data_IF_954456802470
#
_entry.id   IF_954456802470
#
_cell.length_a   1.000
_cell.length_b   1.000
_cell.length_c   1.000
_cell.angle_alpha   90.00
_cell.angle_beta   90.00
_cell.angle_gamma   90.00
#
_symmetry.space_group_name_H-M   'P 1'
#
loop_
_entity.id
_entity.type
_entity.pdbx_description
1 polymer ?
#
# COMPACT_ATOMS: atom_id res chain seq x y z
N UNK A 1 0.61 12.71 3.14
CA UNK A 1 -0.36 12.98 4.01
C UNK A 1 -0.51 15.03 3.76
N UNK A 2 -1.26 15.83 3.46
CA UNK A 2 -1.30 17.36 3.57
C UNK A 2 -1.77 17.85 4.23
N UNK A 3 -1.40 19.13 5.31
CA UNK A 3 -1.53 20.22 6.01
C UNK A 3 -2.68 20.25 7.01
N UNK A 4 -3.27 18.73 7.40
CA UNK A 4 -3.93 18.68 8.76
C UNK A 4 -2.81 18.37 9.43
N UNK A 5 -2.93 19.06 11.21
CA UNK A 5 -2.37 19.01 12.46
C UNK A 5 -3.51 18.62 13.46
N UNK A 6 -3.62 17.10 12.91
CA UNK A 6 -4.12 16.19 13.74
C UNK A 6 -3.43 15.43 14.78
N UNK A 7 -4.26 16.01 16.14
CA UNK A 7 -3.55 15.40 17.20
C UNK A 7 -3.56 13.69 16.92
N UNK A 8 -2.26 13.42 18.04
CA UNK A 8 -2.21 12.34 18.09
C UNK A 8 -2.96 11.18 18.50
N UNK A 9 -2.96 10.09 17.06
CA UNK A 9 -3.94 8.99 17.32
C UNK A 9 -3.31 7.85 17.87
N UNK A 10 -4.58 7.21 18.50
CA UNK A 10 -4.02 5.83 19.41
C UNK A 10 -3.74 4.50 17.53
N UNK A 11 -4.47 4.81 16.89
CA UNK A 11 -4.58 4.02 15.39
C UNK A 11 -4.48 4.29 14.67
N UNK A 12 -3.75 3.99 13.14
CA UNK A 12 -3.63 4.14 12.24
C UNK A 12 -3.79 3.25 11.35
N UNK A 13 -5.05 3.03 10.34
CA UNK A 13 -5.42 2.30 9.78
C UNK A 13 -5.37 2.54 7.80
N UNK A 14 -3.96 1.93 6.86
CA UNK A 14 -4.03 2.24 5.83
C UNK A 14 -4.88 1.65 4.88
N UNK A 15 -6.17 1.71 4.50
CA UNK A 15 -6.78 0.75 3.86
C UNK A 15 -6.58 0.25 2.38
N UNK A 16 -5.64 1.02 1.98
CA UNK A 16 -4.93 0.42 0.97
C UNK A 16 -3.18 1.02 0.82
N UNK A 17 -2.17 0.08 0.45
CA UNK A 17 -1.08 0.42 0.41
C UNK A 17 -0.82 1.60 -0.24
N UNK A 18 0.32 2.47 0.24
CA UNK A 18 0.83 3.81 -0.28
C UNK A 18 1.76 3.42 -1.29
N UNK A 19 1.30 4.19 -2.66
CA UNK A 19 2.54 4.08 -3.93
C UNK A 19 3.92 4.42 -3.66
N UNK A 20 3.90 4.93 -2.33
CA UNK A 20 5.73 5.26 -2.07
C UNK A 20 5.67 5.12 -0.90
N UNK A 21 7.00 4.37 -0.50
CA UNK A 21 7.26 3.81 1.12
C UNK A 21 7.03 4.97 2.02
N UNK A 22 7.46 6.24 1.58
CA UNK A 22 7.94 7.37 2.51
C UNK A 22 6.50 7.95 3.00
N UNK A 23 5.58 7.72 1.79
CA UNK A 23 3.91 8.22 2.55
C UNK A 23 3.53 7.04 3.76
N UNK A 24 3.79 5.82 3.46
CA UNK A 24 3.60 5.29 4.34
C UNK A 24 4.09 5.42 6.25
N UNK A 25 5.46 5.80 6.01
CA UNK A 25 6.32 6.24 7.32
C UNK A 25 5.41 7.77 7.96
N UNK A 26 5.12 8.66 6.52
CA UNK A 26 4.54 9.62 7.03
C UNK A 26 3.04 9.42 7.83
N UNK A 27 2.21 8.56 7.19
CA UNK A 27 0.67 8.20 7.43
C UNK A 27 0.67 7.45 8.93
N UNK A 28 1.73 6.26 9.66
CA UNK A 28 2.06 5.78 10.38
C UNK A 28 2.12 6.51 11.57
N UNK A 29 3.48 7.49 10.88
CA UNK A 29 3.78 8.55 12.04
C UNK A 29 3.01 9.24 12.59
N UNK A 30 1.36 9.17 12.51
CA UNK A 30 0.57 9.90 13.67
C UNK A 30 0.17 9.08 14.46
N UNK A 31 0.59 8.09 14.96
CA UNK A 31 0.50 7.18 16.23
C UNK A 31 1.95 6.84 16.84
N UNK A 32 1.79 6.68 18.00
CA UNK A 32 3.40 6.17 18.52
C UNK A 32 4.42 7.11 18.87
N UNK A 33 3.69 8.36 19.06
CA UNK A 33 4.66 9.69 19.15
C UNK A 33 5.50 9.80 21.08
N UNK A 34 6.52 10.57 20.83
CA UNK A 34 6.87 10.90 22.35
C UNK A 34 7.08 9.57 22.65
N UNK A 35 8.06 8.27 22.50
CA UNK A 35 8.09 7.20 23.02
C UNK A 35 6.60 6.58 23.29
N UNK A 36 5.49 6.66 23.19
CA UNK A 36 4.33 6.12 23.51
C UNK A 36 4.19 5.09 22.44
N UNK A 37 3.46 3.75 22.79
CA UNK A 37 3.03 2.43 21.59
C UNK A 37 2.05 3.40 20.60
N UNK A 38 1.95 2.91 19.23
CA UNK A 38 0.90 2.83 18.43
C UNK A 38 0.47 1.88 17.18
N UNK A 39 -0.04 1.78 16.63
CA UNK A 39 -0.47 0.59 16.04
C UNK A 39 -1.30 1.50 15.01
N UNK A 40 -0.33 0.70 13.90
CA UNK A 40 -1.14 0.66 12.72
C UNK A 40 -0.92 -1.01 11.47
N UNK A 41 -2.11 -0.46 11.10
CA UNK A 41 -2.75 -1.81 10.34
C UNK A 41 -2.99 -1.32 8.82
N UNK A 42 -2.29 -2.20 8.15
CA UNK A 42 -2.73 -2.20 6.57
C UNK A 42 -3.33 -3.21 6.38
N UNK A 43 -4.44 -3.01 5.35
CA UNK A 43 -4.61 -4.18 4.45
C UNK A 43 -4.44 -3.58 3.28
N UNK A 44 -4.58 -5.04 2.21
CA UNK A 44 -3.72 -5.45 1.46
C UNK A 44 -3.73 -6.54 0.15
N UNK A 45 -3.83 -6.04 -0.91
CA UNK A 45 -3.92 -7.60 -1.51
C UNK A 45 -2.93 -8.27 -2.67
N UNK A 46 -3.52 -9.38 -2.75
CA UNK A 46 -2.14 -9.92 -3.16
C UNK A 46 -0.96 -9.32 -3.99
N UNK A 47 -1.89 -8.01 -5.16
CA UNK A 47 -1.29 -7.96 -6.52
C UNK A 47 -0.18 -6.08 -5.80
N UNK A 48 -0.14 -6.42 -4.84
CA UNK A 48 0.15 -4.66 -4.18
C UNK A 48 1.48 -5.31 -3.31
N UNK A 49 2.13 -6.74 -3.13
CA UNK A 49 3.13 -7.14 -2.87
C UNK A 49 4.63 -6.20 -3.17
N UNK A 50 4.69 -5.59 -3.99
CA UNK A 50 5.83 -4.94 -4.45
C UNK A 50 6.02 -3.74 -3.49
N UNK A 51 4.36 -3.15 -3.14
CA UNK A 51 4.48 -1.61 -2.42
C UNK A 51 4.80 -2.66 -0.66
N UNK A 52 4.38 -3.55 -0.21
CA UNK A 52 4.50 -4.29 1.36
C UNK A 52 6.49 -4.44 1.20
N UNK A 53 7.18 -4.86 -0.08
CA UNK A 53 8.54 -4.58 -0.71
C UNK A 53 8.96 -3.98 -0.26
N UNK A 54 8.75 -2.70 -1.04
CA UNK A 54 9.61 -1.27 -0.83
C UNK A 54 9.34 -0.67 0.36
N UNK A 55 8.10 -1.04 1.11
CA UNK A 55 7.98 -0.41 2.93
C UNK A 55 8.98 -1.00 3.74
N UNK A 56 9.19 -2.26 3.67
CA UNK A 56 9.90 -3.31 4.51
C UNK A 56 11.69 -2.86 3.95
N UNK A 57 11.64 -2.82 2.87
CA UNK A 57 12.97 -2.59 2.42
C UNK A 57 13.36 -0.82 3.11
N UNK A 58 12.41 0.44 3.01
CA UNK A 58 12.89 1.66 3.57
C UNK A 58 12.68 1.40 5.20
N UNK A 59 12.22 0.35 6.00
CA UNK A 59 12.13 0.63 7.35
C UNK A 59 13.72 -0.79 7.33
N UNK A 60 14.22 -1.60 6.80
CA UNK A 60 15.12 -2.34 7.27
C UNK A 60 14.63 -3.27 7.77
N UNK A 61 13.15 -3.72 7.56
CA UNK A 61 12.49 -4.68 8.36
C UNK A 61 11.42 -5.35 7.84
N UNK A 62 11.14 -6.79 8.01
CA UNK A 62 9.99 -7.58 7.85
C UNK A 62 8.91 -6.95 8.60
N UNK A 63 7.55 -6.71 7.85
CA UNK A 63 6.21 -6.46 8.58
C UNK A 63 5.78 -7.82 8.89
N UNK A 64 5.33 -8.18 10.14
CA UNK A 64 4.25 -9.25 10.12
C UNK A 64 2.95 -9.19 9.27
N UNK A 65 2.31 -10.44 8.70
CA UNK A 65 1.26 -10.45 8.01
C UNK A 65 0.49 -11.11 8.73
N UNK A 66 -0.82 -11.11 8.89
CA UNK A 66 -1.36 -12.15 9.27
C UNK A 66 -3.39 -12.12 7.94
N UNK A 67 -3.78 -12.95 8.05
CA UNK A 67 -4.71 -13.64 7.56
C UNK A 67 -5.86 -13.38 8.53
N UNK A 68 -6.89 -12.81 8.42
CA UNK A 68 -8.13 -12.89 9.25
C UNK A 68 -8.94 -14.04 8.76
N UNK A 69 -9.31 -14.87 9.70
CA UNK A 69 -9.76 -16.08 9.91
C UNK A 69 -11.02 -16.10 8.59
N UNK A 70 -11.04 -17.00 7.65
CA UNK A 70 -12.22 -16.84 7.04
C UNK A 70 -11.78 -16.15 5.38
N UNK A 71 -10.95 -15.22 5.91
CA UNK A 71 -10.52 -14.18 4.34
C UNK A 71 -8.98 -15.12 3.93
N UNK A 72 -8.46 -16.36 3.98
CA UNK A 72 -7.18 -16.52 3.57
C UNK A 72 -7.33 -16.78 2.28
N UNK A 73 -5.91 -16.41 1.15
CA UNK A 73 -6.27 -16.31 -0.23
C UNK A 73 -6.12 -17.45 -0.45
N UNK A 74 -7.14 -17.97 -1.67
CA UNK A 74 -7.20 -19.15 -2.25
C UNK A 74 -5.99 -19.31 -3.02
N UNK A 75 -5.12 -20.91 -3.03
CA UNK A 75 -3.98 -21.41 -3.02
C UNK A 75 -3.92 -21.73 -5.00
N UNK A 76 -5.36 -21.73 -5.31
CA UNK A 76 -5.54 -21.92 -6.21
C UNK A 76 -5.98 -20.70 -7.76
N UNK A 77 -6.29 -19.94 -7.16
CA UNK A 77 -6.53 -18.60 -8.89
C UNK A 77 -4.95 -18.10 -8.62
N UNK A 78 -4.72 -18.29 -10.00
CA UNK A 78 -3.90 -17.47 -10.69
C UNK A 78 -4.31 -16.21 -10.86
N UNK A 79 -4.10 -15.05 -10.50
CA UNK A 79 -4.76 -13.58 -10.89
C UNK A 79 -4.49 -13.32 -12.14
N UNK A 80 -5.68 -13.21 -12.96
CA UNK A 80 -5.60 -12.84 -14.36
C UNK A 80 -5.02 -11.20 -13.39
N UNK A 81 -4.29 -10.89 -14.40
CA UNK A 81 -4.16 -9.35 -14.22
C UNK A 81 -5.27 -8.33 -14.85
N UNK A 82 -5.56 -7.43 -14.21
CA UNK A 82 -6.82 -6.80 -14.89
C UNK A 82 -6.28 -5.62 -15.78
N UNK A 83 -6.54 -6.34 -17.08
CA UNK A 83 -6.49 -6.14 -18.58
C UNK A 83 -6.95 -4.28 -18.56
N UNK A 84 -6.57 -3.14 -18.19
CA UNK A 84 -6.58 -1.95 -18.19
C UNK A 84 -7.17 -1.62 -19.15
N UNK A 85 -8.16 -1.71 -20.25
CA UNK A 85 -8.53 -1.73 -21.63
C UNK A 85 -8.26 0.18 -21.67
N UNK A 86 -7.32 0.35 -22.96
CA UNK A 86 -6.59 1.83 -23.04
C UNK A 86 -6.33 1.50 -24.40
N UNK A 87 -6.80 1.18 -25.61
CA UNK A 87 -6.28 1.91 -26.84
C UNK A 87 -4.69 2.07 -26.74
N UNK A 88 -3.93 0.93 -28.16
CA UNK A 88 -2.94 0.93 -28.76
C UNK A 88 -3.47 1.50 -30.22
N UNK A 89 -3.49 3.12 -30.40
CA UNK A 89 -3.97 3.48 -31.46
C UNK A 89 -2.46 3.66 -32.66
N UNK A 90 -2.10 2.40 -32.88
CA UNK A 90 -0.99 3.25 -34.15
C UNK A 90 -1.32 4.12 -35.31
N UNK A 91 -0.13 4.81 -35.39
CA UNK A 91 -0.05 5.40 -37.03
C UNK A 91 -1.43 6.05 -37.34
N UNK A 92 -0.87 7.28 -37.89
CA UNK A 92 -1.13 8.29 -39.10
C UNK A 92 -0.39 9.52 -39.79
N UNK A 93 0.44 8.85 -40.94
CA UNK A 93 1.56 9.66 -41.40
C UNK A 93 1.02 10.75 -41.83
N UNK A 94 1.73 12.07 -41.72
CA UNK A 94 1.17 13.02 -42.87
C UNK A 94 2.98 13.48 -43.33
N UNK A 95 2.96 13.64 -44.58
CA UNK A 95 4.09 14.34 -46.13
C UNK A 95 3.32 15.81 -45.35
N UNK A 96 4.17 16.72 -44.95
CA UNK A 96 3.95 17.52 -45.65
C UNK A 96 5.82 18.45 -45.76
#
# INVERSE_FOLDING_TARGET
>A
ARGLDIQELEQVVNFDMPFKAEDYVHRIGRTGRAGKSGLAVSLMSRDEEYLLQAIENLLDQRLPQEWLAGFEPSLVEEVEPEQNGGGRRRSRSSEK
#
